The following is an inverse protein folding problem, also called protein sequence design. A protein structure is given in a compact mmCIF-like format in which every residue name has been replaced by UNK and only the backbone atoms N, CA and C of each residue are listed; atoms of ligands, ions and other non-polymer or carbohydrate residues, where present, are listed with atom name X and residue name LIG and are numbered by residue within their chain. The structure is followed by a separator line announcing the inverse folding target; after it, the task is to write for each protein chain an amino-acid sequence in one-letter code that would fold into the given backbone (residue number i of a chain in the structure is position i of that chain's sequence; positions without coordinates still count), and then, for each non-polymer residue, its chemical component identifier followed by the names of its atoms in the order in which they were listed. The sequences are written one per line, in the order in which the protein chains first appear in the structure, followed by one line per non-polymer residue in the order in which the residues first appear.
data_IF_319701184299
#
_entry.id   IF_319701184299
#
_cell.length_a   1.000
_cell.length_b   1.000
_cell.length_c   1.000
_cell.angle_alpha   90.00
_cell.angle_beta   90.00
_cell.angle_gamma   90.00
#
_symmetry.space_group_name_H-M   'P 1'
#
loop_
_entity.id
_entity.type
_entity.pdbx_description
1 polymer ?
#
# COMPACT_ATOMS: atom_id res chain seq x y z
N UNK A 1 9.70 -0.68 10.54
CA UNK A 1 9.54 -0.70 9.23
C UNK A 1 10.69 -1.12 8.24
N UNK A 2 11.25 -2.52 8.01
CA UNK A 2 12.25 -2.81 7.02
C UNK A 2 12.08 -1.91 5.18
N UNK A 3 12.94 -1.51 5.14
CA UNK A 3 12.79 -0.82 4.12
C UNK A 3 13.97 -1.88 2.99
N UNK A 4 13.09 -2.02 2.00
CA UNK A 4 13.49 -2.96 0.58
C UNK A 4 13.79 -1.89 -0.52
N UNK A 5 15.05 -1.27 -0.89
CA UNK A 5 15.07 -1.45 -2.22
C UNK A 5 14.94 -2.43 -3.63
N UNK A 6 14.15 -2.19 -4.51
CA UNK A 6 14.02 -3.34 -5.77
C UNK A 6 15.11 -2.50 -6.76
N UNK A 7 15.97 -4.17 -6.99
CA UNK A 7 16.41 -3.68 -8.38
C UNK A 7 16.01 -3.66 -9.77
N UNK A 8 16.42 -2.46 -9.89
CA UNK A 8 15.54 -2.23 -11.48
C UNK A 8 13.89 -2.14 -11.65
N UNK A 9 13.34 -1.51 -10.46
CA UNK A 9 11.84 -1.52 -10.60
C UNK A 9 10.89 -2.72 -10.68
N UNK A 10 11.74 -4.19 -10.46
CA UNK A 10 11.29 -5.50 -11.08
C UNK A 10 10.08 -5.95 -9.55
N UNK A 11 8.95 -5.89 -9.92
CA UNK A 11 8.60 -6.53 -8.57
C UNK A 11 8.29 -7.90 -8.42
N UNK A 12 8.36 -8.31 -10.10
CA UNK A 12 8.12 -9.95 -9.92
C UNK A 12 9.37 -10.69 -9.51
N UNK A 13 11.30 -9.87 -8.99
CA UNK A 13 12.03 -9.93 -8.55
C UNK A 13 11.69 -10.89 -7.31
N UNK A 14 12.50 -12.29 -7.32
CA UNK A 14 12.68 -13.10 -5.95
C UNK A 14 12.71 -12.55 -4.71
N UNK A 15 12.95 -10.53 -4.60
CA UNK A 15 13.46 -10.12 -3.41
C UNK A 15 12.47 -9.65 -2.82
N UNK A 16 11.55 -8.98 -3.81
CA UNK A 16 10.18 -8.62 -3.29
C UNK A 16 8.66 -9.56 -3.14
N UNK A 17 9.36 -10.39 -3.88
CA UNK A 17 8.44 -11.76 -3.84
C UNK A 17 8.06 -11.95 -2.23
N UNK A 18 9.70 -12.79 -1.95
CA UNK A 18 9.96 -13.27 -0.36
C UNK A 18 9.63 -12.15 0.42
N UNK A 19 9.95 -11.37 0.34
CA UNK A 19 9.24 -10.03 1.34
C UNK A 19 7.75 -9.83 1.87
N UNK A 20 6.89 -9.69 0.61
CA UNK A 20 5.68 -9.97 0.55
C UNK A 20 5.41 -11.02 1.06
N UNK A 21 5.60 -11.81 1.06
CA UNK A 21 5.37 -13.50 1.53
C UNK A 21 5.36 -13.85 3.27
N UNK A 22 6.75 -12.64 3.18
CA UNK A 22 7.04 -12.95 5.28
C UNK A 22 6.59 -11.86 5.82
N UNK A 23 6.13 -10.35 5.36
CA UNK A 23 5.32 -9.22 5.73
C UNK A 23 4.07 -9.83 5.61
N UNK A 24 3.05 -8.61 7.05
CA UNK A 24 1.62 -8.63 7.01
C UNK A 24 0.79 -7.82 6.38
N UNK A 25 2.03 -6.99 5.16
CA UNK A 25 1.67 -6.37 3.97
C UNK A 25 2.72 -5.34 3.54
N UNK A 26 2.90 -4.47 2.32
CA UNK A 26 3.78 -3.88 1.63
C UNK A 26 3.58 -2.39 1.71
N UNK A 27 4.04 -1.07 1.87
CA UNK A 27 3.36 0.42 1.42
C UNK A 27 4.33 0.39 0.07
N UNK A 28 4.03 0.52 -1.30
CA UNK A 28 4.99 0.16 -2.40
C UNK A 28 5.12 1.91 -2.62
N UNK A 29 6.37 2.13 -2.91
CA UNK A 29 6.72 3.48 -3.29
C UNK A 29 6.62 3.34 -5.23
N UNK A 30 6.22 3.86 -5.83
CA UNK A 30 5.91 4.34 -7.34
C UNK A 30 7.17 5.07 -7.49
N UNK A 31 7.93 5.47 -8.85
CA UNK A 31 8.28 5.64 -9.76
C UNK A 31 7.71 6.48 -10.71
N UNK A 32 6.58 6.07 -11.01
CA UNK A 32 5.80 6.94 -11.84
C UNK A 32 5.10 8.12 -11.18
N UNK A 33 4.48 8.00 -9.20
CA UNK A 33 4.33 8.99 -8.97
C UNK A 33 5.66 9.85 -8.89
N UNK A 34 6.50 9.53 -8.06
CA UNK A 34 7.89 10.40 -8.28
C UNK A 34 8.03 10.90 -9.13
N UNK A 35 7.93 10.28 -10.83
CA UNK A 35 8.14 11.09 -12.08
C UNK A 35 7.14 12.76 -12.11
N UNK A 36 6.07 12.37 -11.35
CA UNK A 36 4.98 12.96 -11.47
C UNK A 36 5.16 14.17 -10.34
N UNK A 37 5.90 14.43 -9.75
CA UNK A 37 6.85 15.06 -8.72
C UNK A 37 5.18 14.77 -7.23
N UNK A 38 4.45 14.01 -7.30
CA UNK A 38 3.95 13.61 -5.89
C UNK A 38 4.27 13.14 -5.07
N UNK A 39 4.12 13.64 -3.69
CA UNK A 39 5.33 13.50 -2.52
C UNK A 39 4.12 13.46 -1.57
N UNK A 40 3.95 12.19 -0.94
CA UNK A 40 4.93 10.92 -0.52
C UNK A 40 4.54 10.30 -1.77
N UNK A 41 5.16 9.18 -3.38
CA UNK A 41 5.25 8.66 -4.16
C UNK A 41 4.55 7.16 -3.87
N UNK A 42 3.24 7.37 -2.82
CA UNK A 42 2.84 5.66 -3.01
C UNK A 42 2.04 5.27 -3.31
N UNK A 43 2.00 4.32 -4.06
CA UNK A 43 0.97 3.60 -5.20
C UNK A 43 0.32 2.75 -3.93
N UNK A 44 -1.15 2.97 -3.74
CA UNK A 44 -2.09 2.52 -2.83
C UNK A 44 -2.80 1.52 -3.54
N UNK A 45 -2.50 0.98 -4.75
CA UNK A 45 -3.34 -0.38 -5.25
C UNK A 45 -2.90 -1.26 -5.60
N UNK A 46 -1.26 -1.46 -5.06
CA UNK A 46 0.34 -2.20 -5.12
C UNK A 46 0.44 -2.46 -3.60
N UNK A 47 0.19 -1.33 -2.66
CA UNK A 47 0.29 -1.44 -1.15
C UNK A 47 -0.66 -2.19 -0.29
N UNK A 48 -0.23 -2.75 0.72
CA UNK A 48 -1.70 -3.74 1.18
C UNK A 48 -1.03 -3.78 2.91
N UNK A 49 -2.41 -3.44 3.61
CA UNK A 49 -2.05 -3.90 4.84
C UNK A 49 -3.31 -5.10 5.32
N UNK A 50 -2.52 -6.17 5.73
CA UNK A 50 -3.47 -7.02 6.53
C UNK A 50 -4.37 -7.17 7.54
N UNK A 51 -3.40 -6.21 8.32
CA UNK A 51 -3.48 -5.96 9.84
C UNK A 51 -4.76 -4.75 10.11
N UNK A 52 -5.04 -3.94 8.96
CA UNK A 52 -5.51 -2.53 8.86
C UNK A 52 -6.93 -2.98 9.50
N UNK A 53 -7.99 -4.29 9.69
CA UNK A 53 -9.09 -4.19 9.98
C UNK A 53 -9.10 -4.58 11.71
N UNK A 54 -7.73 -5.10 12.42
CA UNK A 54 -7.28 -4.74 13.30
C UNK A 54 -6.94 -3.51 13.91
N UNK A 55 -6.70 -2.52 13.03
CA UNK A 55 -6.28 -1.12 13.38
C UNK A 55 -7.54 0.05 13.33
N UNK A 56 -8.68 -0.53 12.69
CA UNK A 56 -9.64 0.33 12.40
C UNK A 56 -11.25 0.49 13.43
N UNK A 57 -11.46 1.14 13.37
CA UNK A 57 -13.25 1.17 14.23
C UNK A 57 -13.55 2.12 15.06
N UNK A 58 -14.92 2.03 15.76
CA UNK A 58 -15.17 3.43 16.36
C UNK A 58 -13.78 3.45 18.21
N UNK A 59 -13.66 2.71 18.59
CA UNK A 59 -12.62 2.75 19.57
C UNK A 59 -10.96 3.20 19.12
N UNK A 60 -10.86 2.85 18.16
CA UNK A 60 -9.45 2.81 17.22
C UNK A 60 -9.37 4.46 16.98
N UNK A 61 -9.93 4.30 15.71
CA UNK A 61 -10.24 5.28 14.61
C UNK A 61 -11.43 6.26 14.53
N UNK A 62 -12.21 5.63 13.64
CA UNK A 62 -13.81 5.99 13.68
C UNK A 62 -14.37 4.81 13.05
N UNK A 63 -15.61 4.54 13.29
CA UNK A 63 -16.71 3.82 12.82
C UNK A 63 -16.58 3.15 11.17
N UNK A 64 -16.56 4.55 10.40
CA UNK A 64 -17.10 4.68 8.85
C UNK A 64 -15.24 4.84 8.21
N UNK A 65 -14.14 4.52 8.83
CA UNK A 65 -13.17 4.51 8.14
C UNK A 65 -13.16 3.40 7.52
N UNK A 66 -13.68 1.87 7.79
CA UNK A 66 -12.98 1.32 6.11
C UNK A 66 -14.19 1.56 5.20
N UNK A 67 -15.28 1.90 5.39
CA UNK A 67 -16.58 2.37 3.87
C UNK A 67 -15.60 3.19 3.66
N UNK A 68 -14.62 4.33 3.98
CA UNK A 68 -14.05 5.60 3.34
C UNK A 68 -13.27 4.58 2.39
N UNK A 69 -11.99 4.04 3.35
CA UNK A 69 -11.22 3.17 2.61
C UNK A 69 -11.10 2.97 1.04
N UNK A 70 -12.53 1.41 1.59
CA UNK A 70 -12.80 0.87 0.20
C UNK A 70 -13.78 1.56 -0.85
N UNK A 71 -14.28 2.67 -0.48
CA UNK A 71 -14.76 3.21 -1.72
C UNK A 71 -13.74 4.32 -2.26
N UNK A 72 -12.60 4.88 -1.23
CA UNK A 72 -11.64 5.44 -1.77
C UNK A 72 -10.88 4.84 -3.17
N UNK A 73 -10.19 2.99 -2.35
CA UNK A 73 -9.61 2.38 -3.46
C UNK A 73 -10.29 2.06 -4.76
N UNK A 74 -11.78 2.04 -4.52
CA UNK A 74 -12.94 1.72 -5.75
C UNK A 74 -12.61 2.61 -6.81
N UNK A 75 -12.70 4.16 -6.45
CA UNK A 75 -12.81 5.49 -7.26
C UNK A 75 -11.53 5.00 -7.79
N UNK A 76 -10.46 4.83 -7.04
CA UNK A 76 -9.00 5.20 -7.33
C UNK A 76 -8.77 3.98 -8.70
N UNK A 77 -9.40 2.84 -8.41
CA UNK A 77 -8.89 1.70 -9.52
C UNK A 77 -9.63 1.91 -10.41
N UNK A 78 -10.89 2.24 -10.69
CA UNK A 78 -11.52 2.66 -11.63
C UNK A 78 -10.93 4.00 -12.46
N UNK A 79 -10.43 4.72 -12.11
CA UNK A 79 -9.80 6.10 -12.53
C UNK A 79 -8.77 6.20 -13.44
#
# INVERSE_FOLDING_TARGET
LPILTMPADDITHPIPDLTGYITEGQIVASRELQRRGVYPPIDVLTSLSRLMNQGIGRVRTREDHRGVADQLYASYATG
#
